data_IF_367986633959
#
_entry.id   IF_367986633959
#
_cell.length_a   1.000
_cell.length_b   1.000
_cell.length_c   1.000
_cell.angle_alpha   90.00
_cell.angle_beta   90.00
_cell.angle_gamma   90.00
#
_symmetry.space_group_name_H-M   'P 1'
#
loop_
_entity.id
_entity.type
_entity.pdbx_description
1 polymer ?
#
# COMPACT_ATOMS: atom_id res chain seq x y z
N UNK A 1 16.47 6.14 13.14
CA UNK A 1 16.80 7.64 11.70
C UNK A 1 15.77 8.75 11.69
N UNK A 2 16.03 9.94 12.26
CA UNK A 2 15.30 11.02 12.14
C UNK A 2 14.93 11.95 10.60
N UNK A 3 14.16 12.27 10.59
CA UNK A 3 13.78 13.02 9.22
C UNK A 3 13.83 14.28 9.59
N UNK A 4 14.04 15.76 9.40
CA UNK A 4 13.39 17.00 9.29
C UNK A 4 12.52 17.35 8.14
N UNK A 5 11.78 17.87 8.44
CA UNK A 5 11.04 18.65 7.24
C UNK A 5 10.24 19.93 8.21
N UNK A 6 10.30 21.04 6.99
CA UNK A 6 9.43 22.14 7.90
C UNK A 6 8.34 21.74 8.42
N UNK A 7 7.85 22.16 9.74
CA UNK A 7 6.38 21.81 10.34
C UNK A 7 6.45 20.52 10.81
N UNK A 8 6.97 20.09 11.18
CA UNK A 8 7.87 18.98 11.89
C UNK A 8 8.00 17.76 11.89
N UNK A 9 8.64 17.23 12.82
CA UNK A 9 9.38 16.10 12.50
C UNK A 9 9.11 14.71 13.29
N UNK A 10 8.70 13.95 11.83
CA UNK A 10 8.37 12.70 12.70
C UNK A 10 9.82 11.83 12.99
N UNK A 11 10.27 11.56 14.39
CA UNK A 11 10.47 10.26 14.69
C UNK A 11 10.58 9.14 14.64
N UNK A 12 10.92 8.54 13.32
CA UNK A 12 10.64 6.51 13.36
C UNK A 12 12.27 6.04 14.32
N UNK A 13 11.55 4.57 14.81
CA UNK A 13 12.04 3.85 15.64
C UNK A 13 12.02 2.86 14.55
N UNK A 14 12.84 1.72 14.21
CA UNK A 14 12.90 0.98 13.40
C UNK A 14 14.09 -0.18 13.97
N UNK A 15 13.20 -1.37 14.01
CA UNK A 15 14.20 -2.99 14.21
C UNK A 15 13.99 -3.51 13.18
N UNK A 16 14.40 -4.83 13.13
CA UNK A 16 14.48 -6.20 12.04
C UNK A 16 13.11 -6.34 11.36
N UNK A 17 12.30 -5.96 12.72
CA UNK A 17 10.28 -6.45 11.88
C UNK A 17 9.79 -5.30 12.30
N UNK A 18 9.66 -3.89 12.98
CA UNK A 18 9.27 -3.07 12.79
C UNK A 18 9.52 -1.63 12.53
N UNK A 19 8.38 -0.75 11.99
CA UNK A 19 8.74 0.61 11.73
C UNK A 19 7.87 1.05 12.87
N UNK A 20 8.13 2.34 13.46
CA UNK A 20 7.44 2.61 14.33
C UNK A 20 7.61 4.17 14.40
N UNK A 21 6.77 5.11 14.49
CA UNK A 21 6.72 6.21 14.72
C UNK A 21 6.95 6.91 16.17
N UNK A 22 8.09 6.70 16.75
CA UNK A 22 8.64 7.23 17.75
C UNK A 22 7.92 8.29 19.07
N UNK A 23 7.93 9.97 17.49
CA UNK A 23 7.91 10.94 18.02
C UNK A 23 7.15 11.89 16.83
N UNK A 24 6.17 12.81 17.16
CA UNK A 24 5.84 13.75 16.41
C UNK A 24 5.75 15.25 16.77
N UNK A 25 6.30 16.43 15.47
CA UNK A 25 5.71 17.47 16.40
C UNK A 25 4.49 17.81 16.63
N UNK A 26 4.40 18.89 17.66
CA UNK A 26 3.14 19.08 18.48
C UNK A 26 2.07 20.22 17.60
N UNK A 27 2.50 20.28 16.56
CA UNK A 27 2.05 21.36 15.07
C UNK A 27 0.77 21.25 14.91
N UNK A 28 -0.02 20.57 15.54
CA UNK A 28 -1.39 20.81 15.33
C UNK A 28 -2.78 21.54 14.81
N UNK A 29 -2.17 23.13 15.17
CA UNK A 29 -2.77 23.59 15.04
C UNK A 29 -2.60 24.50 13.49
N UNK A 30 -1.64 23.66 12.71
CA UNK A 30 -1.28 23.84 11.52
C UNK A 30 -1.90 22.66 10.09
N UNK A 31 -2.14 21.92 11.06
CA UNK A 31 -2.50 20.64 10.43
C UNK A 31 -4.18 21.12 9.78
N UNK A 32 -4.74 20.75 8.14
CA UNK A 32 -5.69 20.21 7.59
C UNK A 32 -7.09 19.78 8.22
N UNK A 33 -7.60 20.72 9.36
CA UNK A 33 -8.28 19.55 9.80
C UNK A 33 -10.08 19.75 8.91
N UNK A 34 -9.68 20.09 7.77
CA UNK A 34 -11.12 19.89 6.80
C UNK A 34 -10.46 18.74 6.37
N UNK A 35 -9.52 18.29 6.37
CA UNK A 35 -9.43 16.41 5.34
C UNK A 35 -10.67 15.93 6.54
N UNK A 36 -9.95 15.63 8.02
CA UNK A 36 -10.42 15.08 8.91
C UNK A 36 -11.77 15.18 8.87
N UNK A 37 -12.74 16.63 8.85
CA UNK A 37 -13.76 16.51 8.83
C UNK A 37 -14.25 16.01 7.87
N UNK A 38 -14.02 15.84 6.97
CA UNK A 38 -14.59 15.29 5.38
C UNK A 38 -14.20 14.06 5.61
N UNK A 39 -13.33 13.29 6.02
CA UNK A 39 -13.11 12.03 6.28
C UNK A 39 -14.17 11.25 7.23
N UNK A 40 -14.48 12.12 8.97
CA UNK A 40 -15.36 11.33 9.30
C UNK A 40 -16.74 11.52 8.70
N UNK A 41 -17.26 12.84 8.23
CA UNK A 41 -18.90 12.46 7.43
C UNK A 41 -18.91 11.59 6.37
N UNK A 42 -17.95 11.18 5.86
CA UNK A 42 -18.31 9.99 4.99
C UNK A 42 -17.99 8.86 5.21
N UNK A 43 -17.28 8.51 6.29
CA UNK A 43 -16.43 7.16 6.45
C UNK A 43 -17.70 6.28 7.57
N UNK A 44 -19.14 6.88 7.99
CA UNK A 44 -20.02 6.36 8.55
C UNK A 44 -21.19 5.99 7.26
N UNK A 45 -21.02 6.25 5.79
CA UNK A 45 -21.71 5.99 4.76
C UNK A 45 -21.27 5.18 4.28
N UNK A 46 -21.70 3.83 4.03
CA UNK A 46 -21.35 2.71 3.39
C UNK A 46 -21.33 2.54 2.00
N UNK A 47 -21.61 3.79 1.70
CA UNK A 47 -22.23 3.40 -0.26
C UNK A 47 -20.74 4.71 -0.60
N UNK A 48 -20.46 5.58 0.47
CA UNK A 48 -19.65 6.53 0.03
C UNK A 48 -18.41 5.86 0.93
N UNK A 49 -17.88 4.53 2.07
CA UNK A 49 -16.85 4.23 2.08
C UNK A 49 -16.44 3.43 0.94
N UNK A 50 -17.36 2.58 0.30
CA UNK A 50 -16.69 1.51 -0.63
C UNK A 50 -16.69 2.70 -1.54
N UNK A 51 -16.98 3.51 -2.52
CA UNK A 51 -16.56 4.39 -3.19
C UNK A 51 -15.35 4.58 -3.17
N UNK A 52 -14.58 5.22 -1.82
CA UNK A 52 -13.90 5.73 -1.43
C UNK A 52 -12.59 4.24 -1.27
N UNK A 53 -13.14 3.08 -1.13
CA UNK A 53 -12.14 2.36 -1.20
C UNK A 53 -11.61 1.49 -2.84
N UNK A 54 -13.07 1.87 -3.40
CA UNK A 54 -12.83 1.38 -4.83
C UNK A 54 -11.61 2.41 -5.58
N UNK A 55 -11.75 3.75 -5.29
CA UNK A 55 -10.66 4.54 -5.46
C UNK A 55 -9.32 4.47 -5.09
N UNK A 56 -9.05 4.33 -4.21
CA UNK A 56 -7.81 3.57 -3.67
C UNK A 56 -7.66 2.39 -4.24
N UNK A 57 -8.38 1.08 -4.63
CA UNK A 57 -7.41 0.32 -5.56
C UNK A 57 -7.48 0.43 -6.99
N UNK A 58 -8.23 1.66 -7.56
CA UNK A 58 -7.87 1.69 -8.60
C UNK A 58 -6.45 2.55 -9.10
N UNK A 59 -6.21 3.81 -7.95
CA UNK A 59 -5.15 3.96 -8.25
C UNK A 59 -3.83 3.26 -7.52
N UNK A 60 -3.76 2.34 -6.48
CA UNK A 60 -2.94 1.35 -6.52
C UNK A 60 -2.46 0.71 -7.95
N UNK A 61 -3.59 -0.14 -8.77
CA UNK A 61 -4.00 -0.33 -9.69
C UNK A 61 -2.51 0.41 -11.16
N UNK A 62 -3.24 1.93 -10.90
CA UNK A 62 -2.59 2.59 -11.30
C UNK A 62 -1.14 3.11 -11.49
N UNK A 63 -0.74 2.86 -10.00
CA UNK A 63 0.87 2.66 -9.48
C UNK A 63 1.20 1.88 -9.93
N UNK A 64 0.90 0.70 -10.17
CA UNK A 64 1.60 -0.40 -10.52
C UNK A 64 2.23 -0.38 -12.06
N UNK A 65 0.82 -0.09 -12.42
CA UNK A 65 1.28 0.01 -14.34
C UNK A 65 2.07 1.49 -14.75
N UNK A 66 2.50 2.37 -14.10
CA UNK A 66 3.23 3.29 -14.53
C UNK A 66 4.57 2.82 -13.85
N UNK A 67 5.18 2.46 -12.90
CA UNK A 67 6.32 2.28 -11.66
C UNK A 67 6.39 0.94 -12.71
N UNK A 68 6.04 -0.73 -12.61
CA UNK A 68 6.72 -1.64 -13.35
C UNK A 68 7.36 -1.69 -14.90
N UNK A 69 6.11 -0.65 -15.83
CA UNK A 69 6.55 -0.83 -16.77
C UNK A 69 7.41 0.89 -17.13
N UNK A 70 7.39 1.91 -16.20
CA UNK A 70 7.87 3.16 -16.59
C UNK A 70 9.07 3.32 -16.05
N UNK A 71 9.57 2.51 -14.85
CA UNK A 71 10.73 2.91 -14.70
C UNK A 71 11.68 2.08 -15.19
N UNK A 72 13.06 3.65 -14.72
CA UNK A 72 14.57 3.17 -15.95
C UNK A 72 14.79 2.32 -14.33
N UNK A 73 14.77 2.51 -13.38
CA UNK A 73 15.98 1.90 -12.24
C UNK A 73 15.69 0.77 -12.53
N UNK A 74 13.84 0.03 -12.42
CA UNK A 74 13.60 -1.25 -12.20
C UNK A 74 14.12 -2.18 -13.51
N UNK A 75 14.14 -0.99 -14.68
CA UNK A 75 14.77 -2.51 -15.83
C UNK A 75 16.33 -1.91 -16.24
N UNK A 76 16.67 -0.85 -15.22
CA UNK A 76 18.49 -1.16 -15.31
C UNK A 76 18.94 -2.69 -13.78
N UNK A 77 17.83 -2.61 -12.94
CA UNK A 77 18.25 -3.59 -11.70
C UNK A 77 18.13 -5.20 -12.84
N UNK A 78 17.36 -5.39 -13.73
CA UNK A 78 17.11 -6.30 -14.59
C UNK A 78 15.48 -6.85 -15.05
N UNK A 79 14.93 -6.40 -13.68
CA UNK A 79 13.20 -6.42 -13.84
C UNK A 79 12.60 -6.13 -14.70
N UNK A 80 12.08 -6.89 -15.60
CA UNK A 80 11.29 -6.77 -17.02
C UNK A 80 9.91 -7.65 -17.49
N UNK A 81 9.10 -7.34 -16.55
CA UNK A 81 7.54 -7.22 -17.02
C UNK A 81 7.04 -7.40 -18.77
N UNK A 82 6.16 -8.17 -18.53
CA UNK A 82 5.57 -8.52 -20.34
C UNK A 82 4.91 -7.46 -19.84
N UNK A 83 4.34 -6.47 -20.77
CA UNK A 83 3.35 -5.31 -20.32
C UNK A 83 2.11 -5.38 -20.76
N UNK A 84 1.87 -6.37 -21.75
CA UNK A 84 0.58 -6.73 -22.10
C UNK A 84 0.20 -7.85 -21.30
N UNK A 85 0.22 -8.61 -20.68
CA UNK A 85 0.05 -9.70 -19.40
C UNK A 85 -0.43 -8.99 -18.22
N UNK A 86 0.96 -7.60 -17.81
CA UNK A 86 0.48 -7.28 -16.77
C UNK A 86 -0.51 -6.16 -16.62
N UNK A 87 -0.76 -5.52 -18.44
CA UNK A 87 -1.95 -4.54 -18.38
C UNK A 87 -3.41 -5.51 -18.47
N UNK A 88 -3.36 -6.81 -18.90
CA UNK A 88 -4.50 -7.67 -19.08
C UNK A 88 -5.04 -8.06 -17.55
N UNK A 89 -3.84 -7.95 -16.79
CA UNK A 89 -4.39 -8.83 -15.20
C UNK A 89 -4.62 -7.18 -14.95
N UNK A 90 -4.43 -6.08 -14.93
CA UNK A 90 -4.80 -4.95 -14.42
C UNK A 90 -6.15 -4.57 -14.85
N UNK A 91 -6.08 -4.66 -16.18
CA UNK A 91 -7.89 -4.11 -16.32
C UNK A 91 -9.07 -5.26 -16.53
N UNK A 92 -8.43 -6.34 -16.16
CA UNK A 92 -9.84 -7.47 -15.67
C UNK A 92 -9.78 -6.98 -14.16
N UNK A 93 -8.59 -6.90 -13.18
CA UNK A 93 -9.35 -6.57 -11.70
C UNK A 93 -9.69 -4.89 -11.61
N UNK A 94 -9.52 -4.06 -12.53
CA UNK A 94 -10.08 -2.66 -12.68
C UNK A 94 -11.58 -3.12 -12.81
N UNK A 95 -11.98 -4.08 -13.80
CA UNK A 95 -13.47 -3.89 -13.41
C UNK A 95 -13.53 -4.77 -12.65
N UNK A 96 -13.49 -5.63 -11.84
CA UNK A 96 -13.64 -6.10 -10.72
C UNK A 96 -13.69 -5.67 -9.63
N UNK A 97 -12.91 -4.74 -9.50
CA UNK A 97 -12.61 -3.38 -8.61
C UNK A 97 -14.17 -2.29 -8.56
N UNK A 98 -14.18 -1.91 -10.05
CA UNK A 98 -15.65 -1.44 -10.48
C UNK A 98 -16.80 -2.12 -9.91
N UNK A 99 -17.27 -3.19 -10.30
CA UNK A 99 -18.19 -3.81 -10.28
C UNK A 99 -18.49 -4.86 -8.50
N UNK A 100 -17.26 -4.88 -7.42
CA UNK A 100 -17.54 -4.76 -6.54
C UNK A 100 -18.73 -4.58 -6.11
N UNK A 101 -19.87 -5.33 -5.65
CA UNK A 101 -20.58 -4.62 -4.67
C UNK A 101 -20.32 -4.12 -2.84
N UNK A 102 -19.21 -4.65 -2.42
CA UNK A 102 -19.21 -4.49 -0.69
C UNK A 102 -17.31 -4.38 -0.94
N UNK A 103 -16.96 -4.75 0.20
CA UNK A 103 -15.66 -4.52 0.51
C UNK A 103 -15.24 -5.61 0.71
N UNK A 104 -15.64 -6.77 1.15
CA UNK A 104 -15.42 -7.69 0.74
C UNK A 104 -15.02 -8.45 -0.41
N UNK A 105 -15.91 -8.34 -1.22
CA UNK A 105 -15.46 -8.77 -2.65
C UNK A 105 -14.25 -7.82 -3.02
N UNK A 106 -13.93 -6.74 -2.73
CA UNK A 106 -12.65 -5.67 -3.04
C UNK A 106 -11.92 -6.24 -2.29
N UNK A 107 -11.98 -6.59 -0.97
CA UNK A 107 -10.47 -7.30 -0.48
C UNK A 107 -10.43 -9.04 -0.93
N UNK A 108 -11.54 -9.63 -1.47
CA UNK A 108 -11.20 -10.99 -2.30
C UNK A 108 -10.19 -10.66 -3.72
N UNK A 109 -10.45 -9.35 -4.17
CA UNK A 109 -9.79 -9.03 -5.35
C UNK A 109 -8.48 -8.67 -5.71
N UNK A 110 -8.21 -8.04 -4.18
CA UNK A 110 -6.85 -7.23 -3.71
C UNK A 110 -5.83 -8.66 -3.67
N UNK A 111 -6.77 -9.59 -2.67
CA UNK A 111 -5.85 -10.98 -2.37
C UNK A 111 -5.40 -11.63 -3.42
N UNK A 112 -6.67 -11.77 -4.45
CA UNK A 112 -6.59 -12.20 -6.00
C UNK A 112 -5.61 -11.67 -6.39
N UNK A 113 -5.55 -10.37 -6.94
CA UNK A 113 -4.21 -9.74 -7.61
C UNK A 113 -2.58 -9.88 -6.84
N UNK A 114 -2.79 -9.52 -5.74
CA UNK A 114 -1.39 -10.07 -5.06
C UNK A 114 -0.80 -11.41 -5.13
N UNK A 115 -1.74 -12.30 -5.05
CA UNK A 115 -1.03 -13.44 -6.04
C UNK A 115 -0.51 -13.53 -7.08
N UNK A 116 -1.68 -12.63 -8.58
CA UNK A 116 -1.08 -12.97 -9.60
C UNK A 116 -0.01 -12.03 -9.45
N UNK A 117 0.13 -10.89 -9.09
CA UNK A 117 1.50 -10.00 -8.88
C UNK A 117 2.75 -10.41 -8.68
N UNK A 118 2.56 -11.51 -7.51
CA UNK A 118 3.58 -11.99 -7.10
C UNK A 118 4.14 -13.14 -8.53
N UNK A 119 4.00 -13.68 -8.48
CA UNK A 119 3.62 -14.52 -9.73
C UNK A 119 4.63 -13.69 -11.10
N UNK A 120 4.17 -12.62 -11.42
CA UNK A 120 4.40 -11.94 -12.80
C UNK A 120 5.57 -11.28 -11.67
N UNK A 121 6.09 -10.72 -11.06
CA UNK A 121 6.74 -10.37 -10.25
C UNK A 121 8.58 -11.16 -10.42
N UNK A 122 8.30 -12.77 -9.75
CA UNK A 122 9.23 -13.73 -9.94
C UNK A 122 9.28 -13.79 -11.21
N UNK A 123 8.66 -13.74 -12.24
CA UNK A 123 8.85 -13.91 -13.49
C UNK A 123 10.04 -13.24 -14.09
N UNK A 124 9.38 -11.38 -13.90
CA UNK A 124 9.78 -10.80 -14.47
C UNK A 124 11.83 -10.31 -14.27
N UNK A 125 11.94 -10.34 -12.26
CA UNK A 125 12.94 -11.11 -11.86
C UNK A 125 13.85 -12.31 -11.79
N UNK A 126 13.19 -12.79 -13.39
CA UNK A 126 13.81 -14.45 -12.99
C UNK A 126 13.91 -14.94 -11.61
N UNK A 127 13.38 -15.01 -10.42
CA UNK A 127 13.73 -15.65 -8.97
C UNK A 127 13.26 -17.04 -9.51
N UNK A 128 12.05 -17.48 -10.52
CA UNK A 128 11.83 -18.32 -10.39
C UNK A 128 10.91 -18.94 -9.58
N UNK A 129 10.21 -19.98 -8.66
CA UNK A 129 8.70 -19.85 -7.89
C UNK A 129 9.03 -19.07 -6.67
N UNK A 130 7.67 -17.91 -6.42
CA UNK A 130 7.65 -17.59 -5.70
C UNK A 130 5.97 -17.99 -5.01
N UNK A 131 6.59 -18.01 -3.50
CA UNK A 131 5.37 -18.24 -2.65
C UNK A 131 5.64 -17.36 -1.55
N UNK A 132 4.64 -16.82 -1.14
CA UNK A 132 4.57 -15.75 -0.03
C UNK A 132 4.28 -16.20 1.30
N UNK A 133 5.51 -16.51 2.18
CA UNK A 133 5.01 -16.96 3.32
C UNK A 133 4.53 -16.22 4.39
N UNK A 134 3.88 -16.54 5.43
CA UNK A 134 3.42 -16.17 6.49
C UNK A 134 4.48 -15.00 7.25
N UNK A 135 4.29 -13.97 7.80
CA UNK A 135 5.42 -12.82 7.80
C UNK A 135 6.28 -13.81 9.13
N UNK A 136 7.35 -13.04 9.20
CA UNK A 136 8.68 -14.24 9.69
C UNK A 136 8.69 -15.56 10.10
N UNK A 137 8.02 -16.21 8.82
CA UNK A 137 8.51 -17.78 8.63
C UNK A 137 9.34 -18.10 7.39
N UNK A 138 9.41 -16.69 6.54
CA UNK A 138 9.68 -17.18 5.23
C UNK A 138 11.57 -17.11 5.44
N UNK A 139 12.22 -17.80 4.77
CA UNK A 139 13.68 -18.34 5.24
C UNK A 139 14.18 -17.04 3.81
N UNK A 140 13.80 -16.86 2.45
CA UNK A 140 14.24 -17.21 1.64
C UNK A 140 14.14 -15.23 1.36
N UNK A 141 15.77 -14.73 0.73
CA UNK A 141 15.69 -13.48 0.58
C UNK A 141 14.29 -12.49 0.19
N UNK A 142 13.57 -12.88 -0.84
CA UNK A 142 12.68 -12.34 -0.83
C UNK A 142 10.93 -12.03 0.17
N UNK A 143 10.81 -13.10 0.23
CA UNK A 143 10.13 -12.89 1.69
C UNK A 143 10.88 -12.14 2.90
N UNK A 144 11.76 -12.39 3.20
CA UNK A 144 12.95 -11.34 4.01
C UNK A 144 12.29 -9.82 3.66
N UNK A 145 12.98 -9.57 2.19
CA UNK A 145 12.77 -8.18 1.96
C UNK A 145 11.37 -7.90 1.94
N UNK A 146 10.29 -8.41 1.43
CA UNK A 146 8.84 -8.06 1.33
C UNK A 146 8.54 -7.72 3.14
N UNK A 147 8.66 -8.41 4.13
CA UNK A 147 8.62 -8.17 5.27
C UNK A 147 8.89 -6.77 5.42
N UNK A 148 10.30 -6.86 5.49
CA UNK A 148 10.84 -5.57 6.07
C UNK A 148 10.13 -3.73 4.74
N UNK A 149 10.27 -4.14 3.96
CA UNK A 149 9.71 -3.22 2.62
C UNK A 149 8.04 -3.03 3.06
N UNK A 150 7.50 -3.86 3.58
CA UNK A 150 5.79 -3.41 4.00
C UNK A 150 6.17 -2.82 5.19
N UNK A 151 6.83 -2.69 6.08
CA UNK A 151 6.92 -2.22 7.04
C UNK A 151 7.33 -0.63 6.66
N UNK A 152 8.04 -0.70 5.55
CA UNK A 152 8.60 0.99 5.29
C UNK A 152 7.79 1.77 4.71
N UNK A 153 6.52 1.11 3.98
CA UNK A 153 5.53 1.25 3.33
C UNK A 153 4.79 1.57 4.60
N UNK A 154 4.19 0.97 5.80
CA UNK A 154 4.01 1.18 6.50
C UNK A 154 3.50 2.45 7.49
N UNK A 155 5.15 3.08 7.63
CA UNK A 155 5.53 3.61 8.46
C UNK A 155 5.38 5.44 7.42
N UNK A 156 5.63 5.40 5.79
CA UNK A 156 4.68 6.15 5.13
C UNK A 156 3.69 6.33 4.70
N UNK A 157 2.96 5.29 4.96
CA UNK A 157 1.52 5.53 5.20
C UNK A 157 0.57 6.21 6.31
N UNK A 158 1.27 5.80 7.38
CA UNK A 158 1.37 6.54 8.57
C UNK A 158 1.55 8.09 8.79
N UNK A 159 2.95 8.24 8.16
CA UNK A 159 3.48 9.40 8.18
C UNK A 159 1.97 10.24 7.29
N UNK A 160 2.23 9.56 5.97
CA UNK A 160 1.23 10.64 5.10
C UNK A 160 0.03 10.67 6.19
N UNK A 161 -0.65 9.94 6.35
CA UNK A 161 -2.08 10.20 7.32
C UNK A 161 -2.15 11.08 8.33
N UNK A 162 -0.95 10.73 9.23
CA UNK A 162 -0.64 11.87 10.14
C UNK A 162 -0.41 13.61 9.71
N UNK A 163 0.30 13.74 8.41
CA UNK A 163 0.47 15.00 8.14
C UNK A 163 -1.04 15.45 7.88
N UNK A 164 -1.71 14.86 6.78
CA UNK A 164 -3.18 15.36 6.43
C UNK A 164 -4.12 15.30 7.62
N UNK A 165 -3.98 15.21 8.93
CA UNK A 165 -4.52 14.63 9.76
C UNK A 165 -5.56 13.87 9.72
N UNK A 166 -5.29 12.84 8.97
CA UNK A 166 -6.16 12.04 9.21
C UNK A 166 -6.29 10.62 10.35
N UNK A 167 -7.60 10.10 10.40
CA UNK A 167 -7.66 8.96 11.88
C UNK A 167 -6.94 7.57 11.31
N UNK A 168 -6.40 7.18 11.66
CA UNK A 168 -5.72 5.78 11.56
C UNK A 168 -6.49 5.22 11.50
N UNK A 169 -7.27 4.90 12.31
CA UNK A 169 -8.17 3.79 12.62
C UNK A 169 -9.72 3.67 11.63
N UNK A 170 -9.40 4.97 10.99
CA UNK A 170 -10.74 4.66 10.18
C UNK A 170 -9.89 4.38 8.59
N UNK A 171 -10.29 3.03 8.71
CA UNK A 171 -9.77 2.59 7.06
C UNK A 171 -11.08 2.46 6.25
N UNK A 172 -10.69 2.77 4.78
CA UNK A 172 -11.82 2.44 4.17
C UNK A 172 -11.92 0.85 3.62
N UNK A 173 -10.68 0.50 3.98
CA UNK A 173 -10.99 -0.69 2.98
C UNK A 173 -10.44 -1.96 4.28
N UNK A 174 -9.44 -2.16 5.14
CA UNK A 174 -8.97 -3.10 5.86
C UNK A 174 -9.74 -3.06 7.00
N UNK A 175 -11.59 -3.09 7.17
CA UNK A 175 -12.30 -3.24 8.06
C UNK A 175 -11.98 -2.14 9.09
N UNK A 176 -13.37 -1.93 9.94
CA UNK A 176 -13.07 -1.02 11.22
C UNK A 176 -13.00 -1.21 12.39
N UNK A 177 -12.28 -2.28 12.49
CA UNK A 177 -11.71 -3.10 13.88
C UNK A 177 -9.85 -3.04 13.92
N UNK A 178 -9.93 -3.21 12.64
CA UNK A 178 -8.13 -3.37 12.56
C UNK A 178 -7.57 -1.97 13.16
N UNK A 179 -6.33 -2.29 14.05
CA UNK A 179 -5.84 -1.07 14.29
C UNK A 179 -4.79 -0.34 13.15
N UNK A 180 -4.92 0.98 13.01
CA UNK A 180 -3.98 1.52 12.05
C UNK A 180 -4.52 1.15 11.03
N UNK A 181 -5.87 0.72 10.59
CA UNK A 181 -6.31 -0.15 8.84
C UNK A 181 -6.41 1.36 8.15
N UNK A 182 -6.23 2.44 8.15
CA UNK A 182 -6.00 3.00 7.20
C UNK A 182 -4.72 3.31 6.77
N UNK A 183 -3.57 3.39 7.48
CA UNK A 183 -2.57 3.28 7.55
C UNK A 183 -2.34 1.96 6.25
N UNK A 184 -2.76 0.93 6.62
CA UNK A 184 -2.50 0.07 5.35
C UNK A 184 -3.31 0.49 3.81
N UNK A 185 -4.57 0.68 3.96
CA UNK A 185 -5.33 1.71 2.74
C UNK A 185 -4.34 1.99 1.97
N UNK A 186 -3.33 3.39 2.84
CA UNK A 186 -2.58 4.31 2.55
C UNK A 186 -1.43 3.45 1.62
N UNK A 187 -0.68 2.64 2.64
CA UNK A 187 0.59 1.68 2.31
C UNK A 187 0.26 1.28 0.74
N UNK A 188 -0.78 0.11 0.82
CA UNK A 188 -1.22 -0.40 -0.37
C UNK A 188 -1.28 0.39 -1.78
N UNK A 189 -1.43 2.08 -1.88
CA UNK A 189 -1.05 2.37 -2.72
C UNK A 189 -0.08 2.26 -3.53
N UNK A 190 1.07 1.98 -2.93
CA UNK A 190 2.92 2.00 -3.33
C UNK A 190 3.55 0.94 -3.12
N UNK A 191 2.93 0.26 -2.12
CA UNK A 191 3.89 -1.54 -1.65
C UNK A 191 3.94 -2.32 -3.11
N UNK A 192 2.86 -2.33 -3.74
CA UNK A 192 2.69 -3.72 -4.65
C UNK A 192 3.82 -2.60 -5.87
N UNK A 193 3.49 -1.44 -6.11
CA UNK A 193 4.05 -0.72 -7.84
C UNK A 193 5.77 -0.84 -7.14
N UNK A 194 6.14 -0.35 -5.66
CA UNK A 194 7.54 -0.08 -5.77
C UNK A 194 8.31 -0.91 -4.50
N UNK A 195 7.57 -1.68 -3.88
CA UNK A 195 8.33 -2.82 -2.95
C UNK A 195 8.94 -4.39 -3.77
N UNK A 196 7.41 -4.36 -4.23
CA UNK A 196 7.13 -6.07 -4.68
C UNK A 196 8.53 -6.31 -5.55
N UNK A 197 8.76 -5.16 -6.72
CA UNK A 197 9.49 -5.69 -7.64
C UNK A 197 11.05 -5.63 -7.56
N UNK A 198 10.89 -4.89 -5.89
CA UNK A 198 12.74 -5.30 -5.89
C UNK A 198 13.01 -6.47 -4.63
N UNK A 199 11.72 -7.07 -4.34
CA UNK A 199 12.25 -8.27 -3.74
C UNK A 199 12.88 -9.33 -4.52
#
# INVERSE_FOLDING_TARGET
VGFCGGGGTPLYSANEVDVEVAWFSPQSEYRPTEYLQHWVRFWFDDGLRLAAAKAFQQARLQRIRQHWVGSKALRAAGFTVDAATLQQALDASARNVAAAPNNTALLTEEARLTKHLYMLAARASQYGDFTRAKRGSGGDPANQFLDHGNYLAYGLGATATWVLGLPHGLAVLHGKTRRGGLVFDVADLIKDAAILPQA
#
